data_IF_164206504341
#
_entry.id   IF_164206504341
#
_cell.length_a   1.000
_cell.length_b   1.000
_cell.length_c   1.000
_cell.angle_alpha   90.00
_cell.angle_beta   90.00
_cell.angle_gamma   90.00
#
_symmetry.space_group_name_H-M   'P 1'
#
loop_
_entity.id
_entity.type
_entity.pdbx_description
1 polymer ?
#
# COMPACT_ATOMS: atom_id res chain seq x y z
N UNK A 1 -7.17 -37.42 -5.78
CA UNK A 1 -8.17 -36.59 -4.85
C UNK A 1 -8.24 -35.31 -5.74
N UNK A 2 -8.81 -34.90 -6.84
CA UNK A 2 -8.68 -33.35 -7.38
C UNK A 2 -9.36 -32.39 -6.38
N UNK A 3 -8.43 -31.35 -5.79
CA UNK A 3 -9.25 -30.47 -5.31
C UNK A 3 -9.58 -29.26 -5.91
N UNK A 4 -10.97 -29.60 -5.90
CA UNK A 4 -11.67 -28.28 -6.69
C UNK A 4 -10.92 -26.64 -6.51
N UNK A 5 -9.75 -26.37 -6.75
CA UNK A 5 -9.65 -24.53 -6.87
C UNK A 5 -10.76 -23.58 -7.54
N UNK A 6 -11.70 -22.93 -6.93
CA UNK A 6 -12.24 -21.96 -7.76
C UNK A 6 -11.46 -20.44 -7.65
N UNK A 7 -11.99 -19.92 -8.46
CA UNK A 7 -11.56 -18.92 -9.02
C UNK A 7 -11.30 -17.36 -8.20
N UNK A 8 -10.33 -17.50 -7.62
CA UNK A 8 -9.93 -15.94 -6.86
C UNK A 8 -8.74 -15.16 -7.65
N UNK A 9 -8.54 -15.67 -8.73
CA UNK A 9 -8.04 -14.22 -9.72
C UNK A 9 -8.80 -13.93 -11.14
N UNK A 10 -9.61 -12.68 -10.04
CA UNK A 10 -10.64 -11.84 -10.57
C UNK A 10 -10.03 -10.92 -11.61
N UNK A 11 -8.74 -10.70 -11.54
CA UNK A 11 -8.14 -9.58 -12.32
C UNK A 11 -8.11 -10.38 -13.78
N UNK A 12 -7.66 -11.63 -13.77
CA UNK A 12 -7.93 -12.35 -15.33
C UNK A 12 -9.22 -12.23 -16.12
N UNK A 13 -10.19 -11.81 -15.45
CA UNK A 13 -11.84 -11.80 -15.97
C UNK A 13 -12.30 -9.86 -16.64
N UNK A 14 -11.77 -9.06 -16.10
CA UNK A 14 -11.80 -7.75 -15.78
C UNK A 14 -12.17 -7.00 -17.18
N UNK A 15 -12.80 -6.68 -17.64
CA UNK A 15 -12.28 -5.69 -19.22
C UNK A 15 -11.39 -4.42 -18.76
N UNK A 16 -10.57 -4.51 -19.01
CA UNK A 16 -9.65 -3.03 -19.37
C UNK A 16 -9.84 -2.04 -19.78
N UNK A 17 -10.77 -1.27 -18.74
CA UNK A 17 -10.67 -0.03 -19.42
C UNK A 17 -9.95 0.85 -19.77
N UNK A 18 -9.68 2.08 -20.67
CA UNK A 18 -8.42 2.69 -20.48
C UNK A 18 -8.87 4.04 -19.78
N UNK A 19 -8.22 5.04 -19.15
CA UNK A 19 -8.66 6.54 -18.39
C UNK A 19 -9.56 7.41 -19.61
N UNK A 20 -10.92 7.35 -18.70
CA UNK A 20 -11.25 8.27 -18.99
C UNK A 20 -11.21 9.16 -19.89
N UNK A 21 -11.54 10.13 -20.87
CA UNK A 21 -11.21 11.50 -21.50
C UNK A 21 -12.16 12.20 -20.94
N UNK A 22 -11.35 13.03 -19.44
CA UNK A 22 -12.11 13.61 -18.56
C UNK A 22 -11.22 15.19 -18.31
N UNK A 23 -11.92 16.66 -18.19
CA UNK A 23 -11.09 17.55 -17.75
C UNK A 23 -11.30 17.51 -16.35
N UNK A 24 -11.69 16.42 -16.10
CA UNK A 24 -11.65 16.41 -14.05
C UNK A 24 -9.84 15.90 -13.94
N UNK A 25 -9.34 16.42 -12.62
CA UNK A 25 -8.33 16.11 -12.82
C UNK A 25 -7.88 14.76 -12.05
N UNK A 26 -6.60 13.81 -12.41
CA UNK A 26 -5.98 13.31 -11.98
C UNK A 26 -5.49 13.07 -10.68
N UNK A 27 -5.98 12.37 -9.26
CA UNK A 27 -4.87 12.50 -8.51
C UNK A 27 -4.28 11.42 -8.17
N UNK A 28 -2.80 11.09 -7.93
CA UNK A 28 -2.05 9.73 -7.96
C UNK A 28 -1.40 10.40 -6.42
N UNK A 29 -1.29 9.85 -5.19
CA UNK A 29 -0.68 10.28 -4.13
C UNK A 29 0.45 11.85 -4.29
N UNK A 30 -0.31 12.47 -3.84
CA UNK A 30 -0.62 13.88 -3.89
C UNK A 30 -0.02 14.39 -5.05
N UNK A 31 -0.16 13.78 -6.27
CA UNK A 31 0.56 14.47 -7.74
C UNK A 31 -0.93 14.70 -8.55
N UNK A 32 -0.97 15.79 -9.18
CA UNK A 32 -2.25 16.23 -10.06
C UNK A 32 -1.82 15.72 -10.92
N UNK A 33 -2.70 15.17 -12.04
CA UNK A 33 -2.25 15.31 -13.81
C UNK A 33 -3.80 15.50 -14.41
N UNK A 34 -3.44 16.01 -15.57
CA UNK A 34 -4.44 16.10 -16.64
C UNK A 34 -4.64 15.07 -17.59
N UNK A 35 -6.17 14.22 -17.24
CA UNK A 35 -6.06 13.25 -18.45
C UNK A 35 -6.13 13.26 -20.09
N UNK A 36 -6.37 14.30 -20.10
CA UNK A 36 -6.26 14.90 -21.67
C UNK A 36 -4.44 14.87 -22.02
N UNK A 37 -4.02 15.14 -21.25
CA UNK A 37 -2.77 15.56 -21.61
C UNK A 37 -1.50 14.91 -21.37
N UNK A 38 -1.55 14.10 -19.97
CA UNK A 38 -0.51 13.74 -19.12
C UNK A 38 -0.89 12.20 -18.86
N UNK A 39 -1.48 11.77 -19.98
CA UNK A 39 -1.71 10.16 -19.79
C UNK A 39 -0.30 9.10 -19.60
N UNK A 40 0.87 9.53 -20.71
CA UNK A 40 1.69 8.79 -20.16
C UNK A 40 2.06 9.01 -18.50
N UNK A 41 2.04 10.26 -18.14
CA UNK A 41 3.06 10.42 -16.85
C UNK A 41 2.04 9.89 -16.10
N UNK A 42 1.06 9.49 -15.92
CA UNK A 42 -0.19 9.10 -15.35
C UNK A 42 0.30 7.52 -15.07
N UNK A 43 0.28 7.16 -16.74
CA UNK A 43 0.77 5.55 -16.69
C UNK A 43 1.92 5.28 -16.21
N UNK A 44 2.77 6.02 -16.35
CA UNK A 44 4.57 5.73 -15.90
C UNK A 44 4.44 5.78 -14.23
N UNK A 45 3.86 6.89 -13.53
CA UNK A 45 3.17 6.71 -12.12
C UNK A 45 2.84 5.89 -11.65
N UNK A 46 1.65 5.33 -12.40
CA UNK A 46 0.97 4.12 -11.53
C UNK A 46 1.94 2.76 -11.61
N UNK A 47 2.55 2.49 -12.95
CA UNK A 47 3.22 1.13 -13.28
C UNK A 47 4.67 1.50 -12.48
N UNK A 48 5.04 2.75 -12.14
CA UNK A 48 6.56 2.64 -11.00
C UNK A 48 6.00 2.54 -9.29
N UNK A 49 4.24 1.80 -9.18
CA UNK A 49 4.15 2.06 -7.80
C UNK A 49 4.84 0.10 -7.55
N UNK A 50 4.81 -0.30 -6.88
CA UNK A 50 5.46 -1.67 -6.19
C UNK A 50 3.88 -2.39 -5.99
N UNK A 51 3.50 -2.87 -6.87
CA UNK A 51 2.31 -3.92 -7.09
C UNK A 51 2.79 -5.45 -6.79
N UNK A 52 2.17 -5.70 -5.26
CA UNK A 52 1.98 -6.80 -4.75
C UNK A 52 0.96 -7.90 -4.54
N UNK A 53 1.09 -9.00 -5.21
CA UNK A 53 -0.10 -9.81 -5.63
C UNK A 53 -0.08 -11.10 -4.75
N UNK A 54 -1.28 -12.02 -5.31
CA UNK A 54 -1.09 -13.14 -4.75
C UNK A 54 0.55 -14.07 -5.30
N UNK A 55 0.84 -14.78 -4.51
CA UNK A 55 2.21 -15.42 -5.13
C UNK A 55 1.77 -17.14 -4.46
N UNK A 56 2.51 -17.50 -5.05
CA UNK A 56 2.37 -19.03 -5.11
C UNK A 56 4.17 -19.58 -5.18
N UNK A 57 4.18 -21.25 -4.94
CA UNK A 57 4.95 -22.05 -4.64
C UNK A 57 6.71 -21.01 -3.78
N UNK A 58 6.38 -20.40 -3.10
CA UNK A 58 6.85 -20.17 -2.02
C UNK A 58 7.44 -21.13 -0.82
N UNK A 59 8.61 -20.76 0.08
CA UNK A 59 9.04 -21.67 1.10
C UNK A 59 7.37 -21.88 2.27
N UNK A 60 7.09 -22.96 3.04
CA UNK A 60 6.28 -22.95 3.37
C UNK A 60 6.25 -22.46 4.64
N UNK A 61 5.32 -21.34 4.86
CA UNK A 61 5.43 -20.63 6.46
C UNK A 61 5.13 -21.01 7.65
N UNK A 62 6.24 -21.05 8.22
CA UNK A 62 6.58 -21.79 9.48
C UNK A 62 6.51 -23.20 9.03
N UNK A 63 7.39 -23.93 8.09
CA UNK A 63 8.05 -24.58 7.91
C UNK A 63 6.86 -26.16 7.33
N UNK A 64 5.93 -25.68 7.62
CA UNK A 64 4.62 -26.52 7.29
C UNK A 64 3.17 -26.00 7.06
N UNK A 65 3.15 -24.43 7.17
CA UNK A 65 2.32 -23.89 6.35
C UNK A 65 1.39 -23.75 4.87
N UNK A 66 1.23 -23.02 4.63
CA UNK A 66 1.01 -22.19 2.96
C UNK A 66 1.84 -22.29 2.55
N UNK A 67 1.82 -22.41 1.12
CA UNK A 67 3.12 -22.37 -0.17
C UNK A 67 2.52 -21.62 -0.92
N UNK A 68 1.18 -20.82 -0.57
CA UNK A 68 0.25 -19.75 -1.57
C UNK A 68 -0.35 -18.82 -0.32
N UNK A 69 -0.40 -17.81 -0.84
CA UNK A 69 -1.31 -16.61 -0.08
C UNK A 69 -2.79 -16.32 -1.09
N UNK A 70 -2.95 -17.03 -1.96
CA UNK A 70 -4.62 -17.13 -2.74
C UNK A 70 -5.15 -17.22 -2.08
N UNK A 71 -6.83 -16.16 -2.09
CA UNK A 71 -7.52 -16.37 -1.30
C UNK A 71 -7.93 -15.73 -0.03
N UNK A 72 -6.74 -15.64 0.71
CA UNK A 72 -6.42 -15.13 2.20
C UNK A 72 -5.38 -13.59 2.36
N UNK A 73 -4.58 -13.84 1.58
CA UNK A 73 -3.38 -12.49 1.70
C UNK A 73 -3.50 -11.54 1.38
N UNK A 74 -4.97 -11.16 1.04
CA UNK A 74 -4.66 -9.26 0.13
C UNK A 74 -5.07 -8.29 0.94
N UNK A 75 -4.73 -8.53 2.01
CA UNK A 75 -4.81 -7.14 2.84
C UNK A 75 -3.78 -7.17 3.28
N UNK A 76 -2.74 -8.15 3.17
CA UNK A 76 -1.38 -8.12 3.83
C UNK A 76 -0.86 -7.36 2.51
N UNK A 77 -0.69 -8.02 1.30
CA UNK A 77 -0.19 -7.74 0.06
C UNK A 77 -0.92 -6.02 0.05
N UNK A 78 -1.37 -5.87 0.10
CA UNK A 78 -2.18 -4.14 0.26
C UNK A 78 -1.36 -3.43 1.11
N UNK A 79 -0.73 -3.93 2.77
CA UNK A 79 -0.04 -3.75 3.34
C UNK A 79 1.37 -3.49 3.20
N UNK A 80 1.57 -4.79 2.29
CA UNK A 80 3.14 -4.37 1.76
C UNK A 80 3.30 -3.22 0.40
N UNK A 81 1.98 -3.10 -0.35
CA UNK A 81 1.95 -1.98 -1.66
C UNK A 81 1.79 -0.59 -0.43
N UNK A 82 1.48 -0.33 0.73
CA UNK A 82 1.07 1.05 1.24
C UNK A 82 2.67 1.15 2.09
N UNK A 83 3.13 0.06 2.43
CA UNK A 83 4.89 0.26 3.21
C UNK A 83 5.74 0.64 2.15
N UNK A 84 5.89 -0.18 1.07
CA UNK A 84 6.67 -0.29 -0.03
C UNK A 84 6.79 1.10 -0.98
N UNK A 85 5.24 1.47 -0.98
CA UNK A 85 5.33 3.25 -1.24
C UNK A 85 6.25 4.07 -0.54
N UNK A 86 5.96 3.63 1.49
CA UNK A 86 6.81 4.72 1.98
C UNK A 86 8.33 4.35 1.62
N UNK A 87 8.44 3.67 1.38
CA UNK A 87 10.21 2.84 1.55
C UNK A 87 10.32 3.32 -0.21
N UNK A 88 10.20 3.49 -0.92
CA UNK A 88 9.96 4.39 -2.00
C UNK A 88 9.94 5.42 -2.12
N UNK A 89 9.03 6.51 -1.24
CA UNK A 89 9.40 7.61 -1.06
C UNK A 89 10.89 8.22 0.06
N UNK A 90 11.20 7.10 1.24
CA UNK A 90 12.08 7.45 1.76
C UNK A 90 13.74 7.72 0.98
N UNK A 91 14.04 6.52 0.69
CA UNK A 91 14.89 5.97 -0.26
C UNK A 91 15.36 6.34 -2.01
N UNK A 92 14.19 6.77 -2.68
CA UNK A 92 14.32 6.75 -3.84
C UNK A 92 13.67 8.70 -4.06
N UNK A 93 12.68 8.97 -3.69
CA UNK A 93 11.30 9.78 -3.68
C UNK A 93 10.57 9.95 -4.67
N UNK A 94 9.50 10.53 -4.01
CA UNK A 94 8.08 10.31 -4.91
C UNK A 94 8.19 10.72 -6.24
N UNK A 95 9.74 11.43 -6.95
CA UNK A 95 9.58 11.60 -8.31
C UNK A 95 10.49 10.31 -8.90
N UNK A 96 10.84 9.04 -8.34
CA UNK A 96 11.13 8.36 -8.96
C UNK A 96 10.33 7.36 -9.84
N UNK A 97 10.63 6.49 -10.80
CA UNK A 97 10.03 6.05 -11.55
C UNK A 97 10.67 5.12 -12.23
N UNK A 98 9.51 3.82 -12.12
CA UNK A 98 10.45 2.62 -12.89
C UNK A 98 10.24 2.68 -14.21
N UNK A 99 11.47 1.67 -14.82
CA UNK A 99 11.68 1.65 -16.45
C UNK A 99 11.86 0.41 -16.44
N UNK A 100 10.78 -0.44 -17.22
CA UNK A 100 10.95 -1.70 -17.95
C UNK A 100 12.65 -2.33 -18.07
N UNK A 101 13.06 -3.24 -17.57
CA UNK A 101 14.30 -3.37 -18.70
C UNK A 101 15.49 -2.90 -18.32
N UNK A 102 15.60 -1.83 -17.35
CA UNK A 102 16.46 -0.84 -17.14
C UNK A 102 17.58 -1.38 -16.00
N UNK A 103 18.96 -1.23 -15.89
CA UNK A 103 19.07 -1.74 -14.45
C UNK A 103 18.93 -0.75 -13.25
N UNK A 104 18.63 -1.14 -12.15
CA UNK A 104 17.76 -0.91 -11.50
C UNK A 104 19.02 -0.60 -9.95
N UNK A 105 18.38 1.00 -9.51
CA UNK A 105 19.32 1.57 -8.48
C UNK A 105 19.72 0.57 -7.31
N UNK A 106 20.65 0.20 -6.42
CA UNK A 106 20.45 -0.61 -5.60
C UNK A 106 19.71 -0.43 -4.35
N UNK A 107 19.18 1.02 -3.94
CA UNK A 107 18.29 0.76 -3.10
C UNK A 107 16.77 0.78 -3.70
N UNK A 108 16.83 0.66 -4.93
CA UNK A 108 15.66 0.00 -5.27
C UNK A 108 15.66 -1.58 -5.23
N UNK A 109 16.64 -2.38 -5.74
CA UNK A 109 16.57 -3.58 -5.11
C UNK A 109 16.58 -3.82 -3.80
N UNK A 110 17.27 -3.22 -2.78
CA UNK A 110 16.85 -3.38 -1.27
C UNK A 110 15.48 -3.54 -0.63
N UNK A 111 14.82 -2.53 -1.41
CA UNK A 111 13.61 -1.96 -0.75
C UNK A 111 12.85 -3.22 -1.58
N UNK A 112 12.82 -3.84 -2.91
CA UNK A 112 12.12 -4.91 -3.21
C UNK A 112 12.76 -6.16 -2.72
N UNK A 113 13.65 -6.13 -2.38
CA UNK A 113 14.14 -7.84 -1.47
C UNK A 113 13.45 -7.54 0.19
N UNK A 114 13.42 -6.02 0.83
CA UNK A 114 12.26 -6.29 1.90
C UNK A 114 10.90 -7.20 1.82
N UNK A 115 10.25 -7.56 0.86
CA UNK A 115 9.18 -7.77 0.20
C UNK A 115 9.10 -9.25 -0.43
N UNK A 116 10.05 -9.61 -1.12
CA UNK A 116 10.08 -11.02 -1.73
C UNK A 116 9.14 -11.96 -0.46
N UNK A 117 8.88 -13.12 -1.49
CA UNK A 117 8.15 -14.05 -0.33
C UNK A 117 9.25 -14.91 0.36
N UNK A 118 10.37 -14.74 1.25
CA UNK A 118 11.23 -15.57 1.90
C UNK A 118 11.11 -14.67 3.10
N UNK A 119 11.44 -16.20 4.20
CA UNK A 119 11.38 -15.57 5.88
C UNK A 119 12.46 -14.52 6.45
N UNK A 120 13.48 -14.50 5.62
CA UNK A 120 14.59 -13.76 5.85
C UNK A 120 14.28 -11.84 5.08
N UNK A 121 13.20 -11.75 4.22
CA UNK A 121 12.95 -10.88 4.28
C UNK A 121 11.83 -9.73 5.24
N UNK A 122 11.87 -8.41 5.77
CA UNK A 122 11.80 -7.93 6.79
C UNK A 122 9.90 -8.09 6.77
N UNK A 123 9.44 -7.47 5.64
CA UNK A 123 8.15 -7.34 5.22
C UNK A 123 7.05 -8.41 4.07
N UNK A 124 8.01 -10.02 4.39
CA UNK A 124 7.61 -10.48 3.32
C UNK A 124 5.92 -11.40 4.30
N UNK A 125 5.62 -12.13 2.98
CA UNK A 125 4.53 -12.35 2.98
C UNK A 125 4.13 -13.46 4.68
N UNK A 126 5.16 -14.14 4.69
CA UNK A 126 5.76 -14.63 5.87
C UNK A 126 6.38 -13.89 7.37
N UNK A 127 6.87 -13.02 7.43
CA UNK A 127 6.86 -12.47 8.32
C UNK A 127 5.99 -11.47 8.63
N UNK A 128 4.64 -11.27 7.70
CA UNK A 128 3.31 -10.44 8.23
C UNK A 128 2.66 -11.39 8.81
N UNK A 129 2.36 -12.66 8.35
CA UNK A 129 1.58 -13.65 8.67
C UNK A 129 1.90 -14.50 10.18
N UNK A 130 3.20 -14.52 9.84
CA UNK A 130 3.85 -14.81 11.36
C UNK A 130 3.78 -13.63 12.67
N UNK A 131 3.81 -12.77 12.36
CA UNK A 131 3.77 -11.64 13.70
C UNK A 131 2.17 -11.30 13.76
N UNK A 132 1.45 -11.41 12.82
CA UNK A 132 0.29 -11.11 13.47
C UNK A 132 -0.29 -12.54 14.06
N UNK A 133 0.07 -13.60 14.57
CA UNK A 133 -0.11 -14.23 15.80
C UNK A 133 0.03 -13.79 16.57
N UNK A 134 0.89 -12.88 16.32
CA UNK A 134 0.72 -11.86 17.88
C UNK A 134 -0.26 -10.95 18.32
N UNK A 135 -1.30 -11.10 16.68
CA UNK A 135 -2.06 -10.08 17.00
C UNK A 135 -3.19 -10.73 17.03
N UNK A 136 -3.48 -11.81 17.48
CA UNK A 136 -4.82 -13.23 17.54
C UNK A 136 -5.48 -13.35 16.25
N UNK A 137 -4.21 -13.21 14.73
CA UNK A 137 -4.49 -13.64 13.88
C UNK A 137 -4.00 -15.22 13.82
N UNK A 138 -4.67 -16.23 13.42
CA UNK A 138 -4.15 -17.09 12.80
C UNK A 138 -3.51 -17.23 11.27
N UNK A 139 -2.15 -17.65 10.68
CA UNK A 139 -1.91 -18.13 9.59
C UNK A 139 -3.15 -18.31 8.38
N UNK A 140 -3.09 -17.82 7.60
CA UNK A 140 -4.83 -18.06 6.60
C UNK A 140 -5.99 -17.55 6.99
N UNK A 141 -5.52 -16.26 8.11
CA UNK A 141 -6.88 -15.52 8.01
C UNK A 141 -6.66 -14.44 7.67
N UNK A 142 -7.94 -13.79 6.90
CA UNK A 142 -7.79 -12.88 6.79
C UNK A 142 -7.80 -11.27 7.68
N UNK A 143 -7.10 -10.10 7.43
CA UNK A 143 -6.87 -9.04 8.20
C UNK A 143 -7.56 -8.09 7.65
N UNK A 144 -8.49 -7.04 9.36
CA UNK A 144 -8.81 -5.50 8.59
C UNK A 144 -7.40 -4.78 8.80
N UNK A 145 -7.60 -3.38 8.03
CA UNK A 145 -6.36 -2.27 7.95
C UNK A 145 -5.76 -2.16 9.14
N UNK A 146 -6.43 -2.05 9.91
CA UNK A 146 -5.89 -1.89 11.22
C UNK A 146 -5.08 -2.91 11.99
N UNK A 147 -5.05 -4.31 11.64
CA UNK A 147 -4.40 -5.53 11.78
C UNK A 147 -2.91 -4.89 11.56
N UNK A 148 -2.79 -5.26 9.88
CA UNK A 148 -1.90 -5.10 8.88
C UNK A 148 -1.23 -4.02 9.46
N UNK A 149 -1.74 -2.97 9.63
CA UNK A 149 -1.05 -1.75 10.06
C UNK A 149 0.00 -2.01 10.93
N UNK A 150 -0.83 -2.22 12.55
CA UNK A 150 -0.05 -2.62 13.77
C UNK A 150 1.00 -3.80 13.60
N UNK A 151 0.56 -5.03 12.39
CA UNK A 151 1.99 -5.45 12.03
C UNK A 151 3.11 -4.99 11.80
N UNK A 152 2.77 -4.25 10.57
CA UNK A 152 4.02 -3.53 9.93
C UNK A 152 4.83 -2.63 10.49
N UNK A 153 4.02 -1.70 11.93
CA UNK A 153 4.67 -1.68 12.85
C UNK A 153 5.64 -2.06 13.45
N UNK A 154 5.21 -3.38 13.81
CA UNK A 154 6.17 -4.20 14.90
C UNK A 154 7.31 -4.95 13.96
N UNK A 155 7.05 -4.88 12.68
CA UNK A 155 8.24 -5.37 11.67
C UNK A 155 8.98 -4.34 11.06
N UNK A 156 8.50 -3.13 11.00
CA UNK A 156 9.29 -2.12 10.96
C UNK A 156 10.42 -1.79 11.69
N UNK A 157 10.54 -2.25 13.57
CA UNK A 157 11.59 -2.10 14.07
C UNK A 157 12.88 -3.05 13.62
N UNK A 158 12.94 -4.04 12.87
CA UNK A 158 14.05 -4.93 12.92
C UNK A 158 14.72 -4.33 11.41
N UNK A 159 13.59 -3.29 10.74
CA UNK A 159 14.24 -2.53 9.28
C UNK A 159 15.44 -1.39 10.06
N UNK A 160 16.77 -1.50 10.05
CA UNK A 160 17.72 -0.55 10.37
C UNK A 160 18.44 -0.12 9.72
N UNK A 161 18.02 -0.06 8.41
CA UNK A 161 18.33 0.40 7.40
C UNK A 161 17.49 1.87 6.79
N UNK A 162 15.76 1.34 7.20
CA UNK A 162 15.01 2.44 6.43
C UNK A 162 15.26 3.54 7.80
N UNK A 163 15.10 2.38 9.02
CA UNK A 163 14.56 3.28 10.43
C UNK A 163 13.54 4.49 10.76
N UNK A 164 12.30 3.75 10.00
CA UNK A 164 11.01 4.20 9.62
C UNK A 164 10.66 4.04 11.54
N UNK A 165 10.14 5.97 12.00
CA UNK A 165 8.70 5.73 12.79
C UNK A 165 7.56 5.50 12.38
N UNK A 166 6.97 4.17 12.79
CA UNK A 166 5.35 3.60 11.69
C UNK A 166 4.45 4.13 13.27
N UNK A 167 3.66 5.00 13.10
CA UNK A 167 2.47 5.23 14.57
C UNK A 167 1.27 4.88 13.44
N UNK A 168 0.45 4.30 14.22
CA UNK A 168 -0.68 3.80 14.08
C UNK A 168 -1.45 4.33 14.99
N UNK A 169 -2.52 5.98 14.34
CA UNK A 169 -3.36 6.65 15.32
C UNK A 169 -4.88 5.83 15.08
N UNK A 170 -5.21 5.58 16.55
CA UNK A 170 -6.08 4.54 16.89
C UNK A 170 -7.35 6.08 17.18
N UNK A 171 -8.41 5.47 17.82
CA UNK A 171 -9.76 5.86 18.44
C UNK A 171 -10.04 7.72 17.22
N UNK A 172 -9.55 7.32 16.30
CA UNK A 172 -9.64 8.17 15.27
C UNK A 172 -9.11 10.45 15.42
N UNK A 173 -8.07 9.84 16.53
CA UNK A 173 -7.07 10.66 16.72
C UNK A 173 -5.62 10.94 16.67
N UNK A 174 -5.21 11.96 16.17
CA UNK A 174 -3.78 12.29 15.97
C UNK A 174 -3.39 13.03 17.08
N UNK A 175 -2.33 12.32 17.64
CA UNK A 175 -2.05 13.31 18.90
C UNK A 175 -0.53 14.11 18.76
N UNK A 176 -0.54 15.06 18.27
CA UNK A 176 0.36 15.57 17.52
C UNK A 176 2.06 15.58 18.27
N UNK A 177 1.69 15.95 19.83
CA UNK A 177 2.91 15.65 21.08
C UNK A 177 3.16 14.73 20.86
N UNK A 178 2.50 13.44 20.55
CA UNK A 178 2.78 12.09 20.72
C UNK A 178 3.91 11.59 19.46
N UNK A 179 3.58 12.06 18.29
CA UNK A 179 3.75 11.78 17.29
C UNK A 179 5.63 12.35 17.18
N UNK A 180 5.68 13.84 17.24
CA UNK A 180 6.89 14.57 17.53
C UNK A 180 7.57 13.99 18.66
N UNK A 181 7.15 13.36 19.84
CA UNK A 181 8.05 12.90 20.80
C UNK A 181 8.82 11.13 20.37
N UNK A 182 7.48 10.52 20.11
CA UNK A 182 7.85 9.30 19.32
C UNK A 182 9.03 8.86 18.40
N UNK A 183 9.19 10.00 17.41
CA UNK A 183 9.70 10.18 16.17
C UNK A 183 11.32 11.00 16.58
N UNK A 184 10.86 11.41 17.61
CA UNK A 184 12.55 11.92 18.58
C UNK A 184 13.39 11.35 19.26
N UNK A 185 12.77 10.29 19.33
CA UNK A 185 13.45 9.22 20.82
C UNK A 185 14.66 9.26 20.78
N UNK A 186 15.76 9.66 19.34
CA UNK A 186 17.03 9.71 19.33
C UNK A 186 17.88 10.79 19.05
N UNK A 187 16.94 12.12 19.19
CA UNK A 187 17.43 13.43 19.28
C UNK A 187 17.74 13.53 17.71
N UNK A 188 16.67 13.35 17.14
CA UNK A 188 17.31 13.26 15.12
C UNK A 188 15.41 12.62 15.24
N UNK A 189 15.17 13.26 14.13
CA UNK A 189 13.59 12.86 13.23
C UNK A 189 13.84 11.31 12.76
N UNK A 190 13.27 10.51 12.89
CA UNK A 190 13.26 9.43 12.02
C UNK A 190 11.81 9.44 11.04
N UNK A 191 11.99 8.82 9.62
CA UNK A 191 10.83 9.06 9.02
C UNK A 191 9.61 8.85 9.44
N UNK A 192 8.76 9.48 9.06
CA UNK A 192 7.35 8.85 10.12
C UNK A 192 6.47 8.21 8.67
N UNK A 193 6.08 6.88 8.89
CA UNK A 193 4.91 6.37 8.16
C UNK A 193 3.55 6.29 9.37
N UNK A 194 2.85 7.08 9.22
CA UNK A 194 1.21 7.78 9.72
C UNK A 194 0.27 6.58 9.19
N UNK A 195 -0.26 5.85 10.03
CA UNK A 195 -1.28 5.05 9.40
C UNK A 195 -2.62 5.51 10.76
N UNK A 196 -3.99 5.92 9.86
CA UNK A 196 -4.60 6.13 10.64
C UNK A 196 -5.93 5.01 9.95
N UNK A 197 -6.11 4.01 10.87
CA UNK A 197 -7.59 3.39 10.66
C UNK A 197 -8.67 4.12 11.05
N UNK A 198 -9.72 4.12 9.84
CA UNK A 198 -11.08 4.68 9.94
C UNK A 198 -12.51 3.42 9.95
N UNK A 199 -13.29 4.26 10.40
CA UNK A 199 -14.69 3.66 10.04
C UNK A 199 -15.67 4.46 9.47
N UNK A 200 -15.76 5.13 8.20
CA UNK A 200 -16.40 5.98 8.05
C UNK A 200 -17.87 5.19 7.60
N UNK A 201 -18.23 4.09 7.77
CA UNK A 201 -19.65 4.33 8.00
C UNK A 201 -19.97 2.40 8.50
N UNK A 202 -21.45 2.38 8.61
CA UNK A 202 -21.59 1.07 8.85
C UNK A 202 -21.60 0.02 7.65
N UNK A 203 -22.22 0.27 6.73
CA UNK A 203 -22.09 -1.04 5.46
C UNK A 203 -21.51 -0.27 4.67
N UNK A 204 -21.90 0.72 3.93
CA UNK A 204 -21.47 2.15 2.62
C UNK A 204 -20.81 3.15 4.00
N UNK A 205 -19.53 3.71 2.92
CA UNK A 205 -19.07 5.29 3.07
C UNK A 205 -20.19 6.39 3.65
N UNK A 206 -20.31 6.97 4.65
CA UNK A 206 -21.48 7.84 4.93
C UNK A 206 -20.29 9.57 3.71
N UNK A 207 -21.69 9.97 2.76
CA UNK A 207 -21.11 10.82 1.67
C UNK A 207 -20.40 11.92 2.62
N UNK A 208 -20.69 12.30 3.61
CA UNK A 208 -20.13 13.22 4.41
C UNK A 208 -18.68 13.03 4.43
N UNK A 209 -18.24 12.37 4.24
CA UNK A 209 -17.01 11.45 3.92
C UNK A 209 -15.99 11.82 3.05
N UNK A 210 -16.68 11.49 2.00
CA UNK A 210 -16.03 11.04 0.40
C UNK A 210 -15.35 12.42 0.05
N UNK A 211 -15.31 13.75 0.31
CA UNK A 211 -14.82 14.79 0.07
C UNK A 211 -13.20 14.92 0.98
N UNK A 212 -13.57 14.94 2.47
CA UNK A 212 -12.16 14.78 3.30
C UNK A 212 -11.47 13.66 2.54
N UNK A 213 -12.38 12.47 1.79
CA UNK A 213 -10.77 11.45 2.02
C UNK A 213 -10.41 11.78 0.66
N UNK A 214 -10.77 12.44 -0.17
CA UNK A 214 -10.36 12.87 -1.92
C UNK A 214 -8.99 13.97 -1.38
N UNK A 215 -9.38 14.43 -0.33
CA UNK A 215 -8.34 16.01 -0.13
C UNK A 215 -7.22 14.39 0.78
N UNK A 216 -7.06 13.29 1.49
CA UNK A 216 -5.98 12.46 1.82
C UNK A 216 -5.17 12.27 0.61
N UNK A 217 -5.98 12.19 -0.68
CA UNK A 217 -5.01 11.90 -1.86
C UNK A 217 -4.22 13.01 -2.51
N UNK A 218 -4.73 14.58 -2.27
CA UNK A 218 -4.10 15.24 -2.81
C UNK A 218 -2.95 15.77 -2.06
N UNK A 219 -2.89 15.29 -0.79
CA UNK A 219 -1.74 15.37 -0.23
C UNK A 219 -0.48 15.31 -0.62
N UNK A 220 0.95 16.08 -0.28
CA UNK A 220 2.03 15.95 -0.80
C UNK A 220 3.03 14.41 0.07
N UNK A 221 2.07 14.11 1.38
CA UNK A 221 2.65 13.40 2.38
C UNK A 221 1.60 12.01 1.64
N UNK A 222 0.56 12.09 0.86
CA UNK A 222 -0.64 10.79 0.67
C UNK A 222 0.53 9.82 0.17
N UNK A 223 0.20 8.92 1.05
CA UNK A 223 0.43 7.17 0.61
C UNK A 223 -0.49 6.22 0.19
N UNK A 224 -1.79 7.20 0.02
CA UNK A 224 -3.10 6.43 -0.26
C UNK A 224 -3.53 5.78 0.42
N UNK A 225 -4.80 4.87 0.33
CA UNK A 225 -5.43 4.37 1.53
C UNK A 225 -5.63 2.50 0.97
N UNK A 226 -5.38 1.97 2.04
CA UNK A 226 -5.89 0.85 2.23
C UNK A 226 -7.17 0.33 2.44
N UNK A 227 -8.60 -0.68 2.39
CA UNK A 227 -9.28 -1.48 2.34
C UNK A 227 -10.14 -2.50 1.45
N UNK A 228 -11.05 -2.49 2.03
CA UNK A 228 -12.09 -3.20 0.75
C UNK A 228 -12.54 -4.32 2.23
N UNK A 229 -13.32 -5.26 1.45
CA UNK A 229 -13.97 -6.90 2.31
C UNK A 229 -13.28 -7.94 2.53
N UNK A 230 -13.66 -8.52 3.38
CA UNK A 230 -13.01 -9.76 3.42
C UNK A 230 -12.79 -10.51 1.57
N UNK A 231 -11.61 -10.80 1.68
CA UNK A 231 -11.33 -11.47 0.17
C UNK A 231 -11.20 -10.43 -0.65
N UNK A 232 -11.52 -9.12 -0.70
CA UNK A 232 -11.62 -7.51 -1.66
C UNK A 232 -10.81 -6.64 -1.33
N UNK A 233 -9.76 -6.79 -1.18
CA UNK A 233 -9.03 -5.73 -0.04
C UNK A 233 -8.38 -4.98 -1.69
N UNK A 234 -8.21 -3.70 -1.60
CA UNK A 234 -7.17 -3.32 -2.91
C UNK A 234 -6.58 -1.93 -1.58
N UNK A 235 -5.47 -1.35 -2.42
CA UNK A 235 -4.72 -0.33 -2.49
C UNK A 235 -4.92 0.94 -3.16
N UNK A 236 -5.93 1.61 -2.34
CA UNK A 236 -6.13 3.21 -3.42
C UNK A 236 -5.19 4.24 -3.07
N UNK A 237 -4.62 4.17 -4.57
CA UNK A 237 -3.23 5.60 -4.54
C UNK A 237 -4.01 6.92 -5.35
N UNK A 238 -5.09 6.98 -5.32
CA UNK A 238 -5.89 8.24 -5.92
C UNK A 238 -6.99 8.12 -6.33
N UNK A 239 -7.81 9.13 -7.21
CA UNK A 239 -8.85 9.57 -7.51
C UNK A 239 -9.21 10.30 -9.20
N UNK A 240 -10.20 9.87 -9.92
CA UNK A 240 -10.25 11.23 -10.96
C UNK A 240 -12.29 11.11 -10.55
N UNK A 241 -12.61 12.29 -10.82
CA UNK A 241 -14.03 12.36 -10.70
C UNK A 241 -14.36 11.93 -9.25
N UNK A 242 -15.37 10.94 -9.39
CA UNK A 242 -16.22 10.31 -8.19
C UNK A 242 -15.61 8.56 -8.32
N UNK A 243 -14.40 8.26 -9.02
CA UNK A 243 -13.57 7.13 -8.93
C UNK A 243 -12.17 6.64 -8.13
N UNK A 244 -12.35 6.26 -8.07
CA UNK A 244 -11.04 5.47 -6.83
C UNK A 244 -10.26 4.72 -8.28
N UNK A 245 -8.81 5.26 -8.28
CA UNK A 245 -7.59 5.03 -8.52
C UNK A 245 -6.86 3.78 -7.83
N UNK A 246 -6.42 2.22 -7.79
CA UNK A 246 -6.36 1.17 -6.78
C UNK A 246 -5.46 0.37 -8.04
N UNK A 247 -4.51 -0.44 -6.86
CA UNK A 247 -3.59 -1.92 -7.15
C UNK A 247 -4.61 -2.94 -7.02
N UNK A 248 -4.73 -3.69 -7.11
CA UNK A 248 -5.41 -4.99 -6.92
C UNK A 248 -4.14 -6.48 -6.96
N UNK A 249 -4.41 -6.08 -5.80
CA UNK A 249 -3.60 -7.87 -5.78
C UNK A 249 -3.99 -9.09 -5.62
N UNK A 250 -5.42 -9.23 -6.59
CA UNK A 250 -6.21 -10.80 -6.50
C UNK A 250 -5.99 -11.54 -7.71
N UNK A 251 -4.50 -11.38 -8.12
CA UNK A 251 -4.04 -12.28 -8.91
C UNK A 251 -2.84 -13.14 -8.57
N UNK A 252 -2.86 -14.72 -8.99
CA UNK A 252 -1.30 -15.53 -8.69
C UNK A 252 -0.43 -15.72 -9.13
N UNK A 253 0.57 -14.85 -8.76
CA UNK A 253 1.59 -14.99 -9.70
C UNK A 253 2.41 -16.19 -9.08
N UNK A 254 3.81 -16.55 -9.92
CA UNK A 254 4.84 -17.38 -8.82
C UNK A 254 5.63 -16.73 -8.31
N UNK A 255 6.10 -17.40 -7.21
CA UNK A 255 7.08 -16.53 -5.61
C UNK A 255 8.45 -16.11 -7.12
N UNK A 256 9.34 -15.08 -6.72
CA UNK A 256 10.52 -14.90 -7.48
C UNK A 256 11.85 -14.79 -6.98
N UNK A 257 12.81 -15.60 -7.12
CA UNK A 257 14.30 -15.46 -6.27
C UNK A 257 15.14 -14.71 -7.41
N UNK A 258 15.91 -13.86 -6.34
CA UNK A 258 17.21 -13.35 -6.67
C UNK A 258 17.77 -14.31 -7.99
N UNK A 259 18.34 -13.48 -8.55
CA UNK A 259 19.43 -14.01 -9.63
C UNK A 259 20.73 -14.07 -9.28
N UNK A 260 21.96 -14.72 -9.05
CA UNK A 260 22.79 -14.37 -8.74
C UNK A 260 23.51 -13.14 -8.81
N UNK A 261 23.54 -12.03 -9.63
CA UNK A 261 24.02 -10.73 -9.65
C UNK A 261 23.12 -10.02 -8.28
N UNK A 262 22.09 -10.37 -7.59
CA UNK A 262 21.46 -9.81 -6.83
C UNK A 262 20.29 -8.86 -7.46
N UNK A 263 20.13 -9.19 -8.69
CA UNK A 263 19.08 -8.08 -9.41
C UNK A 263 18.10 -8.53 -9.24
N UNK A 264 16.82 -8.66 -9.78
CA UNK A 264 15.59 -9.65 -9.54
C UNK A 264 14.56 -9.34 -11.02
N UNK A 265 14.02 -10.11 -11.66
CA UNK A 265 12.94 -10.19 -12.81
C UNK A 265 11.87 -9.21 -11.84
N UNK A 266 11.93 -7.82 -12.22
CA UNK A 266 10.97 -7.39 -11.63
C UNK A 266 9.60 -6.46 -12.14
N UNK A 267 9.23 -7.15 -13.52
CA UNK A 267 8.03 -6.88 -13.93
C UNK A 267 6.71 -7.11 -13.53
N UNK A 268 6.92 -8.66 -12.86
CA UNK A 268 5.92 -8.84 -11.78
C UNK A 268 5.19 -8.38 -10.57
N UNK A 269 5.68 -7.32 -10.43
CA UNK A 269 6.25 -6.14 -9.02
C UNK A 269 5.63 -4.51 -9.30
N UNK A 270 5.45 -4.67 -11.14
CA UNK A 270 4.88 -3.51 -11.84
C UNK A 270 4.01 -3.90 -12.37
N UNK A 271 2.59 -2.86 -11.78
CA UNK A 271 0.95 -3.22 -12.73
C UNK A 271 1.18 -2.65 -14.20
N UNK A 272 1.62 -3.34 -14.78
CA UNK A 272 1.27 -2.61 -16.63
C UNK A 272 0.35 -2.88 -17.18
N UNK A 273 -0.87 -2.76 -16.62
CA UNK A 273 -2.37 -2.76 -17.19
C UNK A 273 -2.83 -1.51 -16.46
N UNK A 274 -3.75 -0.98 -17.62
CA UNK A 274 -4.23 0.75 -17.07
C UNK A 274 -4.78 0.26 -15.37
N UNK A 275 -4.72 1.33 -15.27
CA UNK A 275 -5.28 0.92 -13.26
C UNK A 275 -6.66 0.58 -13.14
N UNK A 276 -7.16 -0.30 -12.19
CA UNK A 276 -8.32 0.01 -11.73
C UNK A 276 -9.07 0.66 -11.57
N UNK A 277 -10.14 1.37 -11.22
CA UNK A 277 -11.08 2.13 -11.01
C UNK A 277 -12.21 1.87 -10.47
N UNK A 278 -13.01 2.16 -9.46
CA UNK A 278 -14.26 1.57 -9.28
C UNK A 278 -14.82 3.00 -8.43
N UNK A 279 -16.10 3.07 -8.43
CA UNK A 279 -16.93 3.96 -7.78
C UNK A 279 -16.88 4.58 -6.12
N UNK A 280 -16.29 5.17 -5.73
CA UNK A 280 -15.96 5.82 -4.47
C UNK A 280 -17.05 5.25 -3.46
N UNK A 281 -18.76 5.27 -3.75
CA UNK A 281 -19.37 4.78 -2.99
C UNK A 281 -19.70 3.26 -2.50
N UNK A 282 -18.50 2.26 -3.47
CA UNK A 282 -18.56 1.48 -3.18
C UNK A 282 -17.58 0.53 -2.52
N UNK A 283 -16.56 1.82 -1.88
CA UNK A 283 -15.38 1.97 -0.90
C UNK A 283 -16.38 0.81 0.29
N UNK A 284 -15.57 -0.32 0.86
CA UNK A 284 -16.21 -0.56 2.26
C UNK A 284 -15.33 0.49 3.26
N UNK A 285 -16.37 0.79 4.84
CA UNK A 285 -15.96 1.57 4.95
C UNK A 285 -14.94 1.71 6.21
N UNK A 286 -14.85 0.38 6.19
CA UNK A 286 -13.09 -0.08 7.16
C UNK A 286 -12.19 0.38 5.88
N UNK A 287 -11.28 1.41 6.23
CA UNK A 287 -10.11 2.03 5.66
C UNK A 287 -8.97 2.09 6.69
N UNK A 288 -7.65 2.19 6.22
CA UNK A 288 -6.58 2.93 7.00
C UNK A 288 -5.74 3.67 5.52
N UNK A 289 -6.08 4.96 6.37
CA UNK A 289 -4.97 5.86 5.25
C UNK A 289 -4.02 6.09 5.88
N UNK A 290 -3.01 6.83 5.10
CA UNK A 290 -1.27 6.58 5.40
C UNK A 290 -0.83 7.85 4.58
N UNK A 291 0.23 8.29 5.57
CA UNK A 291 0.89 9.58 5.17
C UNK A 291 2.32 9.24 5.85
N UNK A 292 3.36 9.74 4.54
CA UNK A 292 4.85 9.78 4.46
C UNK A 292 5.01 11.11 5.15
N UNK A 293 6.30 11.00 6.32
CA UNK A 293 6.97 12.48 6.38
C UNK A 293 8.19 12.03 6.46
N UNK A 294 9.18 12.34 5.65
CA UNK A 294 10.35 12.62 5.61
C UNK A 294 11.21 12.89 6.99
N UNK A 295 10.21 14.57 6.77
CA UNK A 295 11.38 15.19 7.87
C UNK A 295 10.26 15.95 9.18
N UNK A 296 10.74 16.62 9.85
CA UNK A 296 9.87 17.34 10.73
C UNK A 296 8.87 18.55 10.01
N UNK A 297 9.12 18.93 9.31
CA UNK A 297 8.80 20.06 8.56
C UNK A 297 7.33 19.56 7.12
N UNK A 298 8.02 18.27 6.49
CA UNK A 298 6.72 17.65 6.44
C UNK A 298 5.78 17.41 7.27
N UNK A 299 5.91 16.87 8.46
CA UNK A 299 5.03 17.07 9.12
C UNK A 299 4.18 17.64 9.75
N UNK A 300 4.50 18.85 9.66
CA UNK A 300 4.22 20.47 9.99
C UNK A 300 3.30 20.61 9.15
N UNK A 301 3.76 20.60 7.87
CA UNK A 301 2.58 20.82 6.78
C UNK A 301 1.70 20.25 6.76
N UNK A 302 1.96 18.67 6.94
CA UNK A 302 0.49 17.97 7.10
C UNK A 302 -0.20 17.92 8.34
N UNK A 303 0.28 18.41 9.16
CA UNK A 303 -0.72 18.94 10.39
C UNK A 303 -1.34 20.46 9.53
N UNK A 304 -0.72 21.37 8.83
CA UNK A 304 -1.40 22.41 8.51
C UNK A 304 -2.27 22.17 7.76
N UNK A 305 -2.06 20.99 6.64
CA UNK A 305 -3.45 20.67 5.63
C UNK A 305 -4.67 20.03 6.34
N UNK A 306 -4.17 18.97 7.45
CA UNK A 306 -5.08 18.18 7.45
C UNK A 306 -5.99 19.09 8.50
N UNK A 307 -5.66 20.05 8.73
CA UNK A 307 -6.42 21.38 10.05
C UNK A 307 -7.52 21.76 8.59
N UNK A 308 -7.24 21.91 7.52
CA UNK A 308 -8.27 22.64 6.75
C UNK A 308 -9.23 21.46 5.63
N UNK A 309 -8.91 20.29 6.41
CA UNK A 309 -9.90 19.73 5.28
C UNK A 309 -11.15 19.47 6.21
N UNK A 310 -12.14 19.74 5.45
CA UNK A 310 -13.53 20.12 5.93
C UNK A 310 -13.88 19.15 7.30
N UNK A 311 -14.62 19.14 8.17
CA UNK A 311 -15.20 18.21 8.66
C UNK A 311 -16.47 18.07 8.40
N UNK A 312 -16.98 16.37 8.55
CA UNK A 312 -17.93 16.31 8.15
C UNK A 312 -19.24 16.51 9.50
#
# INVERSE_FOLDING_TARGET
>A
LLASTLTYDSLRFGEIEDFPETSEPVWILGQQFSALTEKDEILADVTSRLWFTYRKNFQPIGGTGPTSDTGWGCMLRCGQMILGQALICRHLGRDWRWSPGQRQRAEYINILNAFIDKKDSYYSIHQIAQMGVGEGKSIGQWYGPNTVAQVLKKLAVFDSWSRLAVHVAMDNTVVIEEISEFSFLTALWKPLVLLIPLRLGLSDINEAYIEPLKQCFMMPQSLGVIGGKPNSAHYFIGFVGDELIYLDPHTTQPAVDPNEDEQFPDDSYHCQHPPCRMHICELDPSIAAGFFCQTEDDFDDWCAQIRKVPKP
#
